data_IF_694249958536
#
_entry.id   IF_694249958536
#
_cell.length_a   1.000
_cell.length_b   1.000
_cell.length_c   1.000
_cell.angle_alpha   90.00
_cell.angle_beta   90.00
_cell.angle_gamma   90.00
#
_symmetry.space_group_name_H-M   'P 1'
#
loop_
_entity.id
_entity.type
_entity.pdbx_description
1 polymer ?
#
# COMPACT_ATOMS: atom_id res chain seq x y z
N UNK A 1 4.03 -19.64 -8.80
CA UNK A 1 5.59 -19.01 -9.34
C UNK A 1 5.28 -18.02 -8.11
N UNK A 2 7.33 -18.40 -7.86
CA UNK A 2 7.55 -17.24 -6.98
C UNK A 2 8.04 -16.33 -7.56
N UNK A 3 8.18 -14.71 -7.26
CA UNK A 3 8.29 -13.77 -7.93
C UNK A 3 9.43 -13.56 -7.55
N UNK A 4 10.64 -13.78 -8.62
CA UNK A 4 12.03 -14.31 -8.23
C UNK A 4 13.27 -13.95 -9.05
N UNK A 5 13.04 -12.36 -9.47
CA UNK A 5 13.88 -11.50 -10.60
C UNK A 5 15.33 -12.15 -9.76
N UNK A 6 16.23 -11.76 -10.82
CA UNK A 6 17.71 -12.10 -10.85
C UNK A 6 18.42 -10.85 -9.67
N UNK A 7 17.46 -9.70 -9.68
CA UNK A 7 17.89 -8.30 -8.87
C UNK A 7 16.54 -7.81 -8.26
N UNK A 8 16.48 -7.20 -7.29
CA UNK A 8 15.17 -6.72 -6.21
C UNK A 8 14.00 -8.36 -6.10
N UNK A 9 15.02 -9.35 -5.58
CA UNK A 9 14.49 -10.66 -4.88
C UNK A 9 14.06 -10.11 -3.81
N UNK A 10 14.26 -9.10 -2.43
CA UNK A 10 12.97 -9.11 -2.00
C UNK A 10 12.00 -8.15 -2.15
N UNK A 11 12.22 -7.34 -3.14
CA UNK A 11 10.99 -6.33 -3.48
C UNK A 11 9.78 -7.77 -3.67
N UNK A 12 10.27 -8.06 -4.78
CA UNK A 12 9.11 -9.61 -5.25
C UNK A 12 8.87 -10.67 -4.53
N UNK A 13 9.68 -10.76 -3.51
CA UNK A 13 9.19 -12.03 -2.36
C UNK A 13 8.16 -11.15 -1.54
N UNK A 14 8.31 -9.62 -1.20
CA UNK A 14 7.69 -9.30 -0.31
C UNK A 14 6.17 -8.83 -1.29
N UNK A 15 6.18 -8.97 -2.45
CA UNK A 15 5.10 -8.39 -3.54
C UNK A 15 4.26 -9.73 -3.89
N UNK A 16 4.82 -10.93 -3.25
CA UNK A 16 4.60 -12.31 -3.75
C UNK A 16 4.05 -12.68 -2.17
N UNK A 17 4.24 -11.77 -0.87
CA UNK A 17 3.71 -12.11 0.14
C UNK A 17 2.08 -11.50 0.47
N UNK A 18 2.29 -10.32 0.10
CA UNK A 18 1.22 -9.45 -0.29
C UNK A 18 0.12 -10.20 -1.23
N UNK A 19 0.79 -10.86 -2.22
CA UNK A 19 -0.24 -11.42 -3.15
C UNK A 19 -0.84 -12.58 -2.33
N UNK A 20 0.04 -13.06 -1.50
CA UNK A 20 -0.91 -14.79 -0.95
C UNK A 20 -1.69 -13.98 -0.05
N UNK A 21 -1.60 -12.89 0.76
CA UNK A 21 -2.93 -12.43 1.33
C UNK A 21 -3.89 -11.66 0.16
N UNK A 22 -4.34 -11.97 -0.81
CA UNK A 22 -4.70 -11.21 -1.62
C UNK A 22 -5.05 -9.67 -2.48
N UNK A 23 -3.67 -9.38 -2.04
CA UNK A 23 -3.36 -8.34 -2.40
C UNK A 23 -3.14 -8.52 -4.09
N UNK A 24 -3.73 -7.97 -5.60
CA UNK A 24 -3.14 -7.69 -6.75
C UNK A 24 -2.00 -7.46 -7.02
N UNK A 25 -0.90 -8.27 -7.96
CA UNK A 25 -0.11 -7.19 -8.10
C UNK A 25 0.59 -6.05 -8.29
N UNK A 26 -0.70 -5.36 -8.81
CA UNK A 26 0.20 -3.91 -9.26
C UNK A 26 -0.44 -3.07 -7.91
N UNK A 27 -0.77 -3.34 -7.34
CA UNK A 27 -1.55 -2.77 -5.62
C UNK A 27 0.13 -2.98 -4.87
N UNK A 28 0.37 -4.64 -4.68
CA UNK A 28 1.35 -5.12 -3.84
C UNK A 28 2.72 -3.78 -4.63
N UNK A 29 2.54 -3.61 -6.11
CA UNK A 29 4.14 -2.80 -6.56
C UNK A 29 3.79 -1.65 -5.92
N UNK A 30 2.67 -0.82 -5.77
CA UNK A 30 2.89 0.38 -5.95
C UNK A 30 2.70 0.96 -4.11
N UNK A 31 2.25 -0.03 -3.32
CA UNK A 31 2.93 -0.25 -2.22
C UNK A 31 4.10 -0.36 -1.78
N UNK A 32 4.76 -1.12 -2.30
CA UNK A 32 6.33 -1.34 -1.68
C UNK A 32 7.00 -0.06 -3.12
N UNK A 33 6.77 0.45 -4.08
CA UNK A 33 7.42 0.70 -4.92
C UNK A 33 7.01 3.03 -5.34
N UNK A 34 5.51 2.71 -4.51
CA UNK A 34 5.18 4.32 -5.33
C UNK A 34 4.85 3.87 -6.48
N UNK A 35 4.87 3.09 -7.38
CA UNK A 35 4.27 2.76 -8.69
C UNK A 35 4.21 1.88 -9.22
N UNK A 36 3.45 1.86 -10.20
CA UNK A 36 2.65 0.53 -10.88
C UNK A 36 3.56 0.24 -11.46
N UNK A 37 3.85 -1.25 -11.35
CA UNK A 37 5.15 -1.98 -12.54
C UNK A 37 4.06 -2.60 -13.82
N UNK A 38 4.21 -2.76 -14.68
CA UNK A 38 3.86 -3.15 -16.36
C UNK A 38 3.71 -4.73 -15.75
N UNK A 39 2.48 -5.31 -16.31
CA UNK A 39 2.23 -6.55 -16.32
C UNK A 39 3.72 -7.25 -17.41
N UNK A 40 4.14 -7.06 -18.26
CA UNK A 40 5.17 -7.15 -18.83
C UNK A 40 6.48 -7.29 -18.14
N UNK A 41 6.46 -6.40 -17.22
CA UNK A 41 7.79 -6.54 -16.21
C UNK A 41 7.95 -7.60 -15.01
N UNK A 42 6.17 -7.30 -14.61
CA UNK A 42 5.51 -8.63 -13.55
C UNK A 42 5.88 -10.06 -14.34
N UNK A 43 5.73 -10.15 -15.34
CA UNK A 43 6.13 -11.18 -16.41
C UNK A 43 7.53 -12.10 -16.26
N UNK A 44 8.37 -11.23 -16.66
CA UNK A 44 9.53 -11.20 -16.76
C UNK A 44 10.31 -11.24 -15.20
N UNK A 45 10.02 -10.68 -14.64
CA UNK A 45 10.65 -10.86 -12.62
C UNK A 45 9.47 -12.46 -12.63
N UNK A 46 8.57 -13.15 -13.00
CA UNK A 46 8.27 -14.33 -12.54
C UNK A 46 9.01 -15.46 -13.43
N UNK A 47 9.82 -14.97 -14.41
CA UNK A 47 10.69 -16.19 -15.09
C UNK A 47 12.39 -16.33 -14.74
N UNK A 48 12.16 -14.80 -13.98
CA UNK A 48 13.50 -14.99 -13.33
C UNK A 48 14.67 -13.77 -14.18
N UNK A 49 13.84 -13.28 -14.88
CA UNK A 49 14.71 -12.72 -15.71
C UNK A 49 15.31 -10.82 -15.07
N UNK A 50 16.16 -10.62 -15.57
CA UNK A 50 16.80 -9.31 -14.56
C UNK A 50 16.06 -8.17 -15.33
N UNK A 51 14.82 -7.35 -14.30
CA UNK A 51 13.93 -6.35 -15.04
C UNK A 51 14.80 -4.85 -14.34
N UNK A 52 14.35 -4.22 -14.85
CA UNK A 52 14.51 -2.25 -14.75
C UNK A 52 13.40 -2.01 -14.21
N UNK A 53 13.39 -1.32 -13.11
CA UNK A 53 12.61 -1.21 -12.00
C UNK A 53 12.54 0.90 -13.13
N UNK A 54 10.66 1.35 -13.09
CA UNK A 54 10.69 2.43 -13.16
C UNK A 54 11.11 3.52 -12.40
N UNK A 55 11.52 4.86 -13.58
CA UNK A 55 12.43 6.18 -13.14
C UNK A 55 12.79 6.12 -11.95
N UNK A 56 10.62 6.64 -11.13
CA UNK A 56 10.79 7.39 -9.88
C UNK A 56 10.29 5.83 -9.40
N UNK A 57 10.48 4.49 -9.54
CA UNK A 57 9.90 3.80 -8.47
C UNK A 57 11.51 3.82 -7.29
N UNK A 58 10.77 3.94 -6.02
CA UNK A 58 11.73 3.89 -4.77
C UNK A 58 11.68 2.54 -4.02
N UNK A 59 12.08 1.85 -3.66
CA UNK A 59 11.56 0.46 -3.09
C UNK A 59 11.70 0.72 -1.52
N UNK A 60 11.09 0.76 -0.84
CA UNK A 60 10.64 0.94 0.74
C UNK A 60 9.96 0.15 0.89
N UNK A 61 10.52 -1.35 1.70
CA UNK A 61 9.67 -2.79 1.47
C UNK A 61 9.39 -2.45 3.57
N UNK A 62 10.03 -1.97 3.75
CA UNK A 62 9.58 -1.53 5.36
C UNK A 62 8.31 -0.44 5.37
N UNK A 63 8.55 0.71 4.79
CA UNK A 63 6.80 1.29 4.44
C UNK A 63 5.67 0.53 3.71
N UNK A 64 6.03 -0.04 2.67
CA UNK A 64 4.85 -0.73 2.42
C UNK A 64 4.60 -1.78 3.02
N UNK A 65 4.98 -2.55 3.62
CA UNK A 65 4.55 -3.29 5.08
C UNK A 65 4.42 -2.43 6.17
N UNK A 66 4.80 -1.54 6.99
CA UNK A 66 4.21 -0.78 8.18
C UNK A 66 2.79 -0.15 7.70
N UNK A 67 2.18 -0.08 5.92
CA UNK A 67 0.92 0.99 5.75
C UNK A 67 0.28 -0.41 6.07
N UNK A 68 0.87 -1.66 5.41
CA UNK A 68 -0.53 -2.78 5.44
C UNK A 68 -0.89 -3.38 6.79
N UNK A 69 0.26 -3.43 7.77
CA UNK A 69 0.17 -3.73 9.29
C UNK A 69 -1.08 -2.61 9.69
N UNK A 70 -0.51 -1.45 9.73
CA UNK A 70 -1.68 -0.40 10.37
C UNK A 70 -3.08 -0.33 9.64
N UNK A 71 -2.86 -0.99 7.81
CA UNK A 71 -4.24 -0.76 8.26
C UNK A 71 -5.14 -1.69 8.42
N UNK A 72 -4.90 -3.19 8.63
CA UNK A 72 -5.61 -4.26 9.50
C UNK A 72 -5.62 -3.96 10.76
N UNK A 73 -4.54 -3.05 11.24
CA UNK A 73 -4.95 -2.88 12.66
C UNK A 73 -6.17 -2.07 13.10
N UNK A 74 -6.36 -1.58 11.89
CA UNK A 74 -7.41 -0.35 11.69
C UNK A 74 -8.81 -1.04 11.16
N UNK A 75 -9.04 -2.42 11.12
CA UNK A 75 -10.13 -3.03 10.79
C UNK A 75 -10.32 -2.81 9.01
N UNK A 76 -9.30 -2.02 8.33
CA UNK A 76 -9.38 -2.10 6.78
C UNK A 76 -8.81 -3.17 6.52
N UNK A 77 -9.79 -4.41 5.90
CA UNK A 77 -9.43 -5.57 5.44
C UNK A 77 -8.91 -5.03 4.00
N UNK A 78 -8.14 -6.19 3.23
CA UNK A 78 -7.30 -6.67 2.31
C UNK A 78 -8.44 -5.80 1.09
N UNK A 79 -9.80 -6.54 1.28
CA UNK A 79 -10.69 -5.64 0.10
C UNK A 79 -10.84 -3.93 0.24
N UNK A 80 -10.69 -3.40 1.11
CA UNK A 80 -10.10 -2.30 1.34
C UNK A 80 -9.11 -1.44 0.72
N UNK A 81 -7.70 -2.02 1.55
CA UNK A 81 -6.71 -1.55 1.49
C UNK A 81 -5.89 -1.72 0.06
N UNK A 82 -6.26 -3.12 -0.56
CA UNK A 82 -6.29 -3.03 -2.54
C UNK A 82 -6.51 -2.19 -3.00
N UNK A 83 -7.87 -1.48 -2.92
CA UNK A 83 -8.15 0.21 -3.69
C UNK A 83 -7.26 1.11 -3.15
N UNK A 84 -7.14 1.58 -4.62
CA UNK A 84 -6.31 2.38 -5.17
C UNK A 84 -6.22 3.88 -4.49
N UNK A 85 -7.40 4.09 -3.65
CA UNK A 85 -7.42 5.26 -3.08
C UNK A 85 -7.12 5.23 -1.82
N UNK A 86 -7.18 4.28 -1.09
CA UNK A 86 -6.59 3.94 -0.34
C UNK A 86 -4.81 4.25 -0.19
N UNK A 87 -4.41 3.99 -0.44
CA UNK A 87 -2.88 4.32 -1.33
C UNK A 87 -2.61 5.70 -1.42
N UNK A 88 -3.09 5.78 -3.12
CA UNK A 88 -2.84 6.89 -3.33
C UNK A 88 -3.44 8.06 -2.35
N UNK A 89 -4.45 8.02 -1.04
CA UNK A 89 -5.00 9.11 -0.63
C UNK A 89 -4.12 8.87 0.66
N UNK A 90 -3.49 8.01 1.26
CA UNK A 90 -1.93 7.99 1.93
C UNK A 90 -0.85 8.70 1.51
N UNK A 91 -0.46 7.91 0.35
CA UNK A 91 0.90 8.73 -0.23
C UNK A 91 0.60 10.15 -0.41
N UNK A 92 -0.55 10.70 -0.89
CA UNK A 92 -0.63 12.25 -0.74
C UNK A 92 -1.12 12.58 0.33
N UNK A 93 -1.51 12.02 1.41
CA UNK A 93 -1.33 13.10 3.07
C UNK A 93 0.34 12.84 3.72
N UNK A 94 0.69 11.88 3.12
CA UNK A 94 2.03 11.67 3.34
C UNK A 94 3.24 12.89 2.56
N UNK A 95 3.08 13.54 1.53
CA UNK A 95 3.36 13.98 0.60
C UNK A 95 2.82 15.53 1.28
N UNK A 96 1.58 15.65 1.95
CA UNK A 96 1.10 17.06 2.36
C UNK A 96 1.91 17.11 3.67
N UNK A 97 2.04 16.46 4.51
CA UNK A 97 2.74 16.44 5.41
C UNK A 97 3.99 15.64 5.93
N UNK A 98 4.02 14.61 6.46
CA UNK A 98 5.04 13.68 6.32
C UNK A 98 4.97 12.12 6.49
N UNK A 99 5.59 11.12 6.42
CA UNK A 99 5.19 9.90 6.26
C UNK A 99 4.92 9.63 8.14
N UNK A 100 5.86 10.34 8.87
CA UNK A 100 5.11 9.84 10.08
C UNK A 100 4.48 10.65 10.84
N UNK A 101 3.60 11.54 10.11
CA UNK A 101 2.67 11.93 10.53
C UNK A 101 1.44 11.05 9.78
N UNK A 102 1.55 10.98 8.47
CA UNK A 102 0.46 9.70 7.56
C UNK A 102 0.50 8.69 8.85
N UNK A 103 1.70 8.17 8.89
CA UNK A 103 1.95 6.78 9.86
C UNK A 103 0.69 6.60 11.19
N UNK A 104 1.09 7.81 11.64
CA UNK A 104 0.60 8.28 12.95
C UNK A 104 -0.52 8.55 12.59
N UNK A 105 -1.75 8.62 12.25
CA UNK A 105 -3.00 9.25 11.46
C UNK A 105 -3.27 8.11 10.85
N UNK A 106 -2.74 6.87 10.77
CA UNK A 106 -3.00 5.84 10.14
C UNK A 106 -3.34 4.78 11.15
N UNK A 107 -2.64 5.17 12.29
CA UNK A 107 -2.62 3.73 13.74
C UNK A 107 -3.78 4.87 14.03
N UNK A 108 -3.80 5.78 14.58
CA UNK A 108 -5.10 6.34 14.95
C UNK A 108 -6.43 5.81 14.31
N UNK A 109 -6.72 5.55 13.54
CA UNK A 109 -8.07 4.87 13.04
C UNK A 109 -8.16 3.88 13.34
N UNK A 110 -7.83 2.99 14.37
CA UNK A 110 -8.01 2.22 15.44
C UNK A 110 -9.23 2.49 16.49
N UNK A 111 -8.85 3.75 17.03
CA UNK A 111 -9.70 4.77 17.66
C UNK A 111 -10.73 5.04 17.03
N UNK A 112 -11.18 4.94 16.09
CA UNK A 112 -12.85 5.44 15.34
C UNK A 112 -13.76 4.24 15.13
N UNK A 113 -12.75 2.77 15.74
CA UNK A 113 -13.62 1.94 15.77
C UNK A 113 -14.71 1.70 14.14
N UNK A 114 -13.60 1.57 12.91
CA UNK A 114 -14.49 1.79 11.95
C UNK A 114 -15.09 0.37 11.53
N UNK A 115 -16.45 0.58 11.66
CA UNK A 115 -17.22 -0.23 10.51
C UNK A 115 -17.08 -0.56 8.80
N UNK A 116 -17.44 -2.06 8.37
CA UNK A 116 -17.41 -2.23 6.74
C UNK A 116 -18.02 -0.77 5.99
N UNK A 117 -19.59 -0.62 7.01
CA UNK A 117 -19.84 0.55 6.07
C UNK A 117 -19.79 2.02 6.02
N UNK A 118 -18.73 2.04 6.96
CA UNK A 118 -18.01 3.40 7.05
C UNK A 118 -16.86 3.28 5.94
N UNK A 119 -16.21 2.24 5.78
CA UNK A 119 -15.12 2.17 4.73
C UNK A 119 -15.36 2.26 3.38
N UNK A 120 -17.02 1.77 2.99
CA UNK A 120 -18.01 1.62 1.97
C UNK A 120 -18.01 2.85 1.04
N UNK A 121 -17.77 4.12 2.07
CA UNK A 121 -18.26 5.49 1.50
C UNK A 121 -17.08 6.13 1.07
N UNK A 122 -15.68 5.35 1.59
CA UNK A 122 -14.48 5.86 0.81
C UNK A 122 -14.42 5.92 -0.68
N UNK A 123 -14.38 6.52 -1.63
CA UNK A 123 -14.91 6.53 -2.89
C UNK A 123 -13.92 7.28 -3.67
N UNK A 124 -13.02 7.85 -3.33
CA UNK A 124 -11.75 8.51 -3.63
C UNK A 124 -10.79 9.04 -2.37
N UNK A 125 -9.71 9.31 -3.19
CA UNK A 125 -8.35 10.05 -2.28
C UNK A 125 -8.69 11.03 -0.82
N UNK A 126 -9.61 12.00 -1.42
CA UNK A 126 -10.04 12.96 -0.58
C UNK A 126 -10.88 12.44 0.60
N UNK A 127 -11.73 11.53 0.53
CA UNK A 127 -12.59 11.04 1.27
C UNK A 127 -11.78 9.82 1.97
N UNK A 128 -10.42 9.31 1.58
CA UNK A 128 -9.54 8.55 2.41
C UNK A 128 -8.94 9.51 3.67
N UNK A 129 -8.28 11.02 2.93
CA UNK A 129 -7.58 11.54 3.35
C UNK A 129 -8.17 12.50 4.51
N UNK A 130 -9.88 12.66 4.65
CA UNK A 130 -10.91 12.99 5.57
C UNK A 130 -10.73 12.42 6.36
N UNK A 131 -10.92 10.88 6.14
CA UNK A 131 -10.36 9.67 7.11
C UNK A 131 -9.22 9.70 8.36
N UNK A 132 -8.28 10.04 7.26
CA UNK A 132 -6.97 10.29 8.06
C UNK A 132 -7.06 11.30 9.29
N UNK A 133 -7.34 12.83 8.78
CA UNK A 133 -7.45 13.72 9.84
C UNK A 133 -8.50 13.75 10.50
N UNK A 134 -9.64 12.78 10.80
CA UNK A 134 -10.84 12.16 11.37
C UNK A 134 -9.59 11.69 12.60
N UNK A 135 -8.72 11.07 12.25
CA UNK A 135 -8.11 9.98 12.96
C UNK A 135 -6.92 10.67 13.62
N UNK A 136 -6.89 11.46 13.00
CA UNK A 136 -5.30 12.12 13.53
C UNK A 136 -5.71 13.50 15.20
N UNK A 137 -7.05 13.75 14.62
CA UNK A 137 -7.85 14.28 15.55
C UNK A 137 -7.87 14.06 16.99
N UNK A 138 -7.72 12.72 16.58
CA UNK A 138 -8.39 11.64 18.16
C UNK A 138 -7.45 10.92 18.68
N UNK A 139 -5.47 11.54 17.85
CA UNK A 139 -4.16 11.17 18.70
C UNK A 139 -3.57 11.73 20.04
#
# INVERSE_FOLDING_TARGET
AALTAGNHKDLFASMADLINEGFNPSTSSIIFTGKKLSNNLIKKALKGDDVALPKDAKVDIERGYKFVTLCKAANISVMFATKRYFIDGFNSYATLTSDEDAFKALDAMKNLKLKESRLKEVKDNDCFITLLKEAAATA
#
